data_IF_744828477741
#
_entry.id   IF_744828477741
#
_cell.length_a   1.000
_cell.length_b   1.000
_cell.length_c   1.000
_cell.angle_alpha   90.00
_cell.angle_beta   90.00
_cell.angle_gamma   90.00
#
_symmetry.space_group_name_H-M   'P 1'
#
loop_
_entity.id
_entity.type
_entity.pdbx_description
1 polymer ?
#
# COMPACT_ATOMS: atom_id res chain seq x y z
N UNK A 1 -27.59 -24.25 -2.91
CA UNK A 1 -26.64 -23.46 -2.44
C UNK A 1 -25.29 -23.65 -1.64
N UNK A 2 -24.19 -23.14 -1.92
CA UNK A 2 -23.34 -23.22 -1.58
C UNK A 2 -23.22 -22.79 -0.14
N UNK A 3 -23.19 -22.83 0.90
CA UNK A 3 -23.49 -22.13 2.05
C UNK A 3 -22.24 -20.97 2.26
N UNK A 4 -21.54 -19.98 2.02
CA UNK A 4 -20.60 -19.02 2.86
C UNK A 4 -20.50 -19.17 3.97
N UNK A 5 -19.75 -20.05 4.79
CA UNK A 5 -19.55 -20.02 6.58
C UNK A 5 -19.98 -18.65 7.13
N UNK A 6 -19.68 -18.09 8.08
CA UNK A 6 -20.13 -17.71 9.01
C UNK A 6 -18.76 -16.26 8.74
N UNK A 7 -19.50 -15.61 8.90
CA UNK A 7 -18.76 -14.21 8.18
C UNK A 7 -17.61 -14.03 9.39
N UNK A 8 -16.18 -14.03 9.43
CA UNK A 8 -15.08 -13.63 10.00
C UNK A 8 -14.76 -11.68 9.42
N UNK A 9 -14.83 -11.03 11.10
CA UNK A 9 -14.09 -10.07 10.71
C UNK A 9 -12.44 -10.24 12.06
N UNK A 10 -11.87 -9.54 11.11
CA UNK A 10 -10.20 -9.38 11.90
C UNK A 10 -9.87 -7.69 11.74
N UNK A 11 -9.39 -7.85 13.03
CA UNK A 11 -8.71 -6.21 13.06
C UNK A 11 -7.25 -6.50 12.79
N UNK A 12 -6.51 -5.69 11.81
CA UNK A 12 -5.16 -5.79 11.75
C UNK A 12 -4.45 -4.10 12.16
N UNK A 13 -3.23 -4.22 12.66
CA UNK A 13 -2.91 -2.68 13.28
C UNK A 13 -1.51 -2.78 12.63
N UNK A 14 -0.60 -2.19 11.78
CA UNK A 14 1.04 -2.28 11.21
C UNK A 14 1.26 -0.70 11.04
N UNK A 15 2.61 -0.66 10.48
CA UNK A 15 2.65 0.68 10.70
C UNK A 15 3.46 0.27 9.42
N UNK A 16 3.04 1.01 7.68
CA UNK A 16 3.75 0.80 6.42
C UNK A 16 4.83 2.13 6.13
N UNK A 17 6.31 1.74 5.35
CA UNK A 17 7.40 2.25 5.31
C UNK A 17 7.61 2.45 4.04
N UNK A 18 7.07 3.33 3.53
CA UNK A 18 7.85 3.97 1.93
C UNK A 18 8.87 4.69 2.18
N UNK A 19 10.13 4.46 1.53
CA UNK A 19 11.69 4.84 1.77
C UNK A 19 12.14 5.67 0.28
N UNK A 20 11.74 6.95 0.00
CA UNK A 20 12.06 7.33 -1.16
C UNK A 20 13.87 7.73 -0.89
N UNK A 21 14.56 7.93 0.02
CA UNK A 21 15.54 8.25 0.29
C UNK A 21 16.38 7.64 0.89
N UNK A 22 17.54 7.53 1.37
CA UNK A 22 18.73 6.88 1.73
C UNK A 22 19.48 5.66 1.28
N UNK A 23 20.22 5.03 2.22
CA UNK A 23 21.40 3.48 1.42
C UNK A 23 20.07 2.67 1.08
N UNK A 24 18.69 2.42 1.49
CA UNK A 24 18.24 1.35 0.92
C UNK A 24 16.42 1.92 0.81
N UNK A 25 16.70 1.99 -0.64
CA UNK A 25 14.91 2.36 -1.18
C UNK A 25 14.27 1.17 -1.05
N UNK A 26 12.82 1.40 -0.99
CA UNK A 26 11.80 0.53 -1.23
C UNK A 26 10.69 0.73 -2.01
N UNK A 27 10.90 2.17 -2.68
CA UNK A 27 9.83 2.61 -3.81
C UNK A 27 11.19 3.00 -4.45
N UNK A 28 10.51 2.84 -6.27
CA UNK A 28 11.74 3.74 -7.06
C UNK A 28 10.76 4.20 -8.30
N UNK A 29 10.71 5.44 -8.99
CA UNK A 29 10.28 5.56 -9.87
C UNK A 29 10.31 4.81 -11.43
N UNK A 30 9.00 4.02 -11.78
CA UNK A 30 9.09 3.09 -12.88
C UNK A 30 8.41 3.55 -14.15
N UNK A 31 7.80 4.83 -14.18
CA UNK A 31 7.24 5.42 -15.17
C UNK A 31 6.93 6.89 -14.84
N UNK A 32 6.95 8.02 -15.84
CA UNK A 32 6.89 9.11 -15.58
C UNK A 32 6.17 9.58 -17.13
N UNK A 33 5.02 10.84 -17.31
CA UNK A 33 4.79 11.05 -18.05
C UNK A 33 6.40 12.73 -18.47
N UNK A 34 6.18 13.22 -19.35
CA UNK A 34 6.50 14.54 -19.70
C UNK A 34 6.52 15.49 -19.13
N UNK A 35 5.21 15.53 -18.87
CA UNK A 35 4.61 17.00 -17.96
C UNK A 35 4.62 16.35 -16.58
N UNK A 36 5.00 15.33 -16.15
CA UNK A 36 5.12 14.93 -14.69
C UNK A 36 5.49 16.23 -13.86
N UNK A 37 7.13 16.69 -14.13
CA UNK A 37 7.53 17.68 -13.66
C UNK A 37 7.35 19.04 -13.53
N UNK A 38 6.32 19.32 -13.95
CA UNK A 38 5.66 20.82 -14.24
C UNK A 38 4.00 20.42 -13.64
N UNK A 39 3.85 19.48 -13.40
CA UNK A 39 2.18 19.27 -12.88
C UNK A 39 2.34 19.65 -11.09
N UNK A 40 1.47 20.28 -11.17
CA UNK A 40 1.49 20.47 -9.37
C UNK A 40 1.10 19.42 -8.63
N UNK A 41 0.55 18.15 -8.71
CA UNK A 41 -0.06 17.37 -8.25
C UNK A 41 1.17 15.33 -8.29
N UNK A 42 1.87 16.20 -9.53
CA UNK A 42 3.23 15.06 -10.10
C UNK A 42 2.22 13.99 -11.14
N UNK A 43 1.51 14.03 -11.73
CA UNK A 43 0.16 13.43 -12.31
C UNK A 43 0.77 12.59 -14.06
N UNK A 44 0.78 11.51 -13.61
CA UNK A 44 1.40 10.28 -14.76
C UNK A 44 2.79 10.12 -14.14
N UNK A 45 2.83 10.26 -12.45
CA UNK A 45 4.25 9.70 -12.13
C UNK A 45 3.74 8.01 -11.76
N UNK A 46 4.76 7.24 -12.30
CA UNK A 46 4.29 5.55 -11.31
C UNK A 46 5.59 5.17 -10.44
N UNK A 47 5.07 4.55 -9.08
CA UNK A 47 6.07 3.79 -8.48
C UNK A 47 5.61 2.31 -8.36
N UNK A 48 6.83 1.75 -8.32
CA UNK A 48 7.16 0.51 -7.78
C UNK A 48 7.36 0.54 -6.16
N UNK A 49 6.96 -0.50 -5.65
CA UNK A 49 7.34 -0.59 -4.16
C UNK A 49 6.89 -2.03 -3.42
N UNK A 50 8.36 -2.26 -2.61
CA UNK A 50 8.05 -3.06 -1.62
C UNK A 50 8.81 -2.65 -0.35
N UNK A 51 7.83 -2.08 0.50
CA UNK A 51 7.48 -1.74 1.81
C UNK A 51 7.44 -2.28 3.25
N UNK A 52 8.11 -1.83 3.70
CA UNK A 52 8.42 -3.19 4.91
C UNK A 52 6.67 -2.72 5.71
N UNK A 53 6.50 -3.78 6.42
CA UNK A 53 5.18 -3.21 7.20
C UNK A 53 5.67 -4.45 8.83
N UNK A 54 5.50 -3.63 9.55
CA UNK A 54 6.06 -3.66 11.22
C UNK A 54 4.70 -3.56 12.19
N UNK A 55 5.66 -4.19 13.61
CA UNK A 55 4.35 -4.20 14.55
C UNK A 55 4.43 -2.51 14.83
N UNK A 56 5.50 -1.89 15.18
CA UNK A 56 5.03 -0.54 15.70
C UNK A 56 5.84 0.65 14.68
N UNK A 57 5.71 1.77 14.88
CA UNK A 57 5.76 2.59 13.62
C UNK A 57 7.51 3.06 13.61
N UNK A 58 8.86 2.44 14.39
CA UNK A 58 10.14 2.04 14.09
C UNK A 58 10.12 1.46 13.09
N UNK A 59 11.41 1.28 12.22
CA UNK A 59 11.84 0.21 11.46
C UNK A 59 12.50 -0.65 11.74
N UNK A 60 12.75 -0.54 13.28
CA UNK A 60 13.73 -1.79 13.71
C UNK A 60 12.92 -2.47 14.99
N UNK A 61 11.58 -2.11 14.74
CA UNK A 61 10.29 -2.98 15.65
C UNK A 61 10.27 -4.59 14.58
N UNK A 62 9.61 -5.29 15.27
CA UNK A 62 8.98 -6.73 14.42
C UNK A 62 8.25 -6.46 13.00
N UNK A 63 8.91 -6.76 11.78
CA UNK A 63 8.66 -7.53 10.84
C UNK A 63 7.04 -7.87 10.57
N UNK A 64 6.20 -7.87 9.86
CA UNK A 64 5.29 -8.46 9.98
C UNK A 64 4.69 -9.32 8.35
N UNK A 65 5.12 -8.13 7.66
CA UNK A 65 4.93 -8.39 6.22
C UNK A 65 5.84 -7.66 5.23
N UNK A 66 4.86 -7.52 3.72
CA UNK A 66 5.77 -6.20 2.96
C UNK A 66 4.55 -5.75 2.43
N UNK A 67 4.53 -4.91 1.79
CA UNK A 67 3.52 -4.12 1.13
C UNK A 67 4.11 -3.68 -0.43
N UNK A 68 3.43 -4.84 -1.35
CA UNK A 68 3.93 -5.43 -2.72
C UNK A 68 2.68 -4.70 -3.68
N UNK A 69 3.42 -3.83 -4.52
CA UNK A 69 2.52 -3.32 -5.63
C UNK A 69 3.30 -2.14 -6.34
N UNK A 70 1.92 -1.20 -6.87
CA UNK A 70 2.36 -0.23 -7.41
C UNK A 70 1.51 1.01 -7.24
N UNK A 71 1.99 2.59 -6.92
CA UNK A 71 0.95 3.67 -6.64
C UNK A 71 1.61 4.80 -8.05
N UNK A 72 0.75 5.41 -8.05
CA UNK A 72 0.69 6.20 -9.11
C UNK A 72 -0.21 7.76 -8.73
N UNK A 73 0.61 8.96 -8.94
CA UNK A 73 -0.36 10.08 -9.23
C UNK A 73 -1.40 10.33 -10.18
N UNK A 74 -2.48 9.73 -9.57
CA UNK A 74 -3.82 9.87 -11.06
C UNK A 74 -4.85 10.86 -10.72
N UNK A 75 -4.45 11.99 -10.08
CA UNK A 75 -5.06 13.14 -9.56
C UNK A 75 -4.84 14.49 -10.18
N UNK A 76 -5.37 15.13 -10.94
CA UNK A 76 -4.69 16.13 -11.49
C UNK A 76 -5.23 17.28 -10.91
N UNK A 77 -6.18 17.68 -9.56
CA UNK A 77 -6.82 18.68 -8.78
C UNK A 77 -6.04 18.66 -7.56
N UNK A 78 -5.43 17.30 -7.08
CA UNK A 78 -5.02 17.08 -6.07
C UNK A 78 -3.91 15.84 -5.79
N UNK A 79 -3.11 15.78 -4.65
CA UNK A 79 -2.19 14.97 -4.94
C UNK A 79 -2.33 13.55 -4.65
N UNK A 80 -3.12 12.45 -4.73
CA UNK A 80 -4.20 11.75 -5.26
C UNK A 80 -3.74 10.18 -5.76
N UNK A 81 -2.96 9.27 -4.79
CA UNK A 81 -2.55 7.89 -5.60
C UNK A 81 -3.58 7.10 -5.93
N UNK A 82 -3.48 6.48 -6.97
CA UNK A 82 -3.79 4.99 -7.61
C UNK A 82 -3.13 3.99 -7.00
N UNK A 83 -3.64 3.02 -5.76
CA UNK A 83 -2.88 2.37 -5.04
C UNK A 83 -3.13 0.56 -5.70
N UNK A 84 -2.13 -0.19 -6.07
CA UNK A 84 -2.22 -1.01 -6.31
C UNK A 84 -1.48 -2.17 -5.73
N UNK A 85 -1.92 -3.05 -4.75
CA UNK A 85 -0.99 -3.56 -3.88
C UNK A 85 -1.20 -4.52 -3.08
N UNK A 86 -0.70 -5.54 -2.75
CA UNK A 86 -0.89 -6.46 -1.76
C UNK A 86 0.34 -6.18 -0.64
N UNK A 87 -0.62 -6.17 0.56
CA UNK A 87 0.20 -6.47 1.83
C UNK A 87 0.27 -8.34 1.80
N UNK A 88 1.48 -8.68 2.19
CA UNK A 88 2.27 -10.16 2.25
C UNK A 88 2.30 -10.23 3.17
N UNK A 89 1.31 -10.79 4.03
CA UNK A 89 2.27 -10.74 6.22
C UNK A 89 3.14 -12.49 5.63
N UNK A 90 3.68 -12.24 6.06
CA UNK A 90 5.17 -13.15 6.55
C UNK A 90 5.78 -13.78 7.86
N UNK A 91 4.80 -13.08 8.74
CA UNK A 91 5.19 -13.60 9.93
C UNK A 91 3.38 -13.54 11.02
N UNK A 92 3.15 -14.56 12.16
CA UNK A 92 1.87 -14.48 13.47
C UNK A 92 1.17 -15.43 11.96
N UNK A 93 -0.12 -15.05 13.16
CA UNK A 93 -1.90 -15.62 12.35
C UNK A 93 -1.81 -15.87 10.82
N UNK A 94 -1.42 -15.32 10.10
CA UNK A 94 -1.81 -14.40 8.87
C UNK A 94 -0.59 -14.88 8.04
N UNK A 95 0.39 -15.64 8.23
CA UNK A 95 1.53 -15.86 7.62
C UNK A 95 1.41 -16.82 6.30
N UNK A 96 1.70 -16.02 5.22
CA UNK A 96 1.56 -16.49 4.04
C UNK A 96 -0.11 -15.95 3.11
N UNK A 97 -0.45 -15.43 3.77
CA UNK A 97 -2.11 -14.13 3.61
C UNK A 97 -1.64 -13.56 3.13
N UNK A 98 -2.71 -13.03 2.11
CA UNK A 98 -2.55 -11.80 1.34
C UNK A 98 -4.00 -10.78 1.24
N UNK A 99 -3.62 -9.75 1.42
CA UNK A 99 -5.03 -8.61 1.19
C UNK A 99 -4.46 -7.58 -0.03
N UNK A 100 -5.36 -7.63 -0.76
CA UNK A 100 -5.29 -6.71 -2.02
C UNK A 100 -6.06 -5.52 -1.90
N UNK A 101 -5.46 -4.73 -2.06
CA UNK A 101 -5.71 -3.37 -2.18
C UNK A 101 -5.66 -2.70 -3.34
N UNK A 102 -7.18 -2.06 -3.76
CA UNK A 102 -7.40 -1.57 -5.55
C UNK A 102 -8.01 0.09 -5.10
N UNK A 103 -7.04 1.09 -4.75
CA UNK A 103 -7.87 2.68 -4.42
C UNK A 103 -7.22 3.51 -4.35
N UNK A 104 -7.83 4.79 -4.39
CA UNK A 104 -7.75 6.19 -3.90
C UNK A 104 -6.96 6.63 -2.68
N UNK A 105 -6.31 6.97 -2.53
CA UNK A 105 -5.25 7.55 -1.58
C UNK A 105 -5.08 8.97 -1.40
N UNK A 106 -5.90 9.74 -1.03
CA UNK A 106 -5.33 11.46 -0.91
C UNK A 106 -4.50 11.63 0.18
N UNK A 107 -3.88 11.53 -0.31
CA UNK A 107 -2.02 11.38 0.76
C UNK A 107 -2.54 13.00 2.37
N UNK A 108 -2.66 13.93 1.90
CA UNK A 108 -2.89 15.06 2.53
C UNK A 108 -4.13 14.98 3.69
N UNK A 109 -5.50 14.05 3.31
CA UNK A 109 -6.22 13.61 4.48
C UNK A 109 -5.87 13.40 5.61
N UNK A 110 -6.26 13.64 6.97
CA UNK A 110 -6.30 13.11 7.91
C UNK A 110 -6.44 11.88 8.30
N UNK A 111 -7.46 10.91 7.98
CA UNK A 111 -7.58 9.65 7.43
C UNK A 111 -8.13 9.50 6.30
N UNK A 112 -8.02 8.27 5.54
CA UNK A 112 -7.71 7.26 4.55
C UNK A 112 -8.37 5.86 4.59
N UNK A 113 -9.65 5.87 4.27
CA UNK A 113 -10.41 4.53 3.63
C UNK A 113 -9.69 4.06 2.20
N UNK A 114 -9.24 2.70 2.32
CA UNK A 114 -8.78 2.03 1.64
C UNK A 114 -9.87 0.83 1.25
N UNK A 115 -10.37 0.79 0.31
CA UNK A 115 -11.36 -0.66 -0.54
C UNK A 115 -10.47 -1.59 -0.43
N UNK A 116 -10.44 -3.11 -0.01
CA UNK A 116 -10.13 -4.06 -0.38
C UNK A 116 -10.74 -4.78 -1.74
N UNK A 117 -9.88 -4.96 -2.64
CA UNK A 117 -10.29 -5.77 -3.65
C UNK A 117 -10.81 -7.53 -3.50
N UNK A 118 -10.45 -7.75 -3.00
CA UNK A 118 -9.80 -9.42 -2.08
C UNK A 118 -9.35 -9.55 -1.02
N UNK A 119 -9.83 -9.75 -0.07
CA UNK A 119 -8.73 -11.20 1.01
C UNK A 119 -8.78 -12.04 0.92
N UNK A 120 -7.46 -12.70 0.83
CA UNK A 120 -7.32 -14.52 0.81
C UNK A 120 -6.88 -14.95 2.60
N UNK A 121 -7.50 -15.22 3.53
CA UNK A 121 -7.45 -15.05 4.95
C UNK A 121 -8.09 -16.37 5.49
N UNK A 122 -7.15 -16.89 6.59
CA UNK A 122 -7.98 -18.42 6.88
C UNK A 122 -9.34 -18.19 8.00
#
# INVERSE_FOLDING_TARGET
MIGFGKEKVTHLHFYFHDMLSGSKLTAVHVARADSTNTSATGFGMVMIMDDPLTEGPELTSKLIGRAQGIYASAAQEEVAFLMTLNYVFVEGKYKDSTLSILDRNAVFSGVRELLDWLAVMP
#
